data_IF_261406561147
#
_entry.id   IF_261406561147
#
_cell.length_a   1.000
_cell.length_b   1.000
_cell.length_c   1.000
_cell.angle_alpha   90.00
_cell.angle_beta   90.00
_cell.angle_gamma   90.00
#
_symmetry.space_group_name_H-M   'P 1'
#
loop_
_entity.id
_entity.type
_entity.pdbx_description
1 polymer ?
#
# COMPACT_ATOMS: atom_id res chain seq x y z
N UNK A 1 -1.19 -1.34 -1.73
CA UNK A 1 0.16 -1.16 -2.40
C UNK A 1 1.18 -1.93 -1.45
N UNK A 2 1.96 -2.27 -1.92
CA UNK A 2 3.41 -3.33 -1.34
C UNK A 2 3.25 -2.87 0.15
N UNK A 3 3.82 -1.39 -0.03
CA UNK A 3 4.03 -0.70 1.30
C UNK A 3 2.57 -1.11 2.14
N UNK A 4 1.83 -0.93 1.57
CA UNK A 4 0.51 -0.95 2.34
C UNK A 4 0.60 -2.40 2.96
N UNK A 5 0.57 -3.71 2.22
CA UNK A 5 0.87 -4.44 2.64
C UNK A 5 2.26 -5.24 4.17
N UNK A 6 3.24 -4.46 3.27
CA UNK A 6 4.18 -4.55 4.48
C UNK A 6 3.83 -4.31 5.78
N UNK A 7 3.34 -2.81 5.79
CA UNK A 7 3.80 -1.85 6.89
C UNK A 7 2.30 -2.64 7.78
N UNK A 8 1.16 -3.21 7.35
CA UNK A 8 -0.20 -3.84 7.54
C UNK A 8 0.17 -5.01 8.30
N UNK A 9 0.61 -6.14 7.77
CA UNK A 9 1.52 -7.36 8.64
C UNK A 9 2.10 -7.19 9.21
N UNK A 10 3.17 -6.15 9.22
CA UNK A 10 4.24 -6.77 10.03
C UNK A 10 3.69 -5.92 11.48
N UNK A 11 2.81 -4.96 11.84
CA UNK A 11 2.17 -3.93 12.62
C UNK A 11 0.70 -5.26 12.95
N UNK A 12 0.51 -6.11 12.22
CA UNK A 12 -0.22 -7.07 13.03
C UNK A 12 0.76 -8.21 13.60
N UNK A 13 1.70 -8.69 12.62
CA UNK A 13 2.38 -9.62 13.59
C UNK A 13 2.58 -9.10 15.02
N UNK A 14 3.53 -7.52 15.24
CA UNK A 14 4.11 -7.32 16.12
C UNK A 14 3.09 -7.06 17.55
N UNK A 15 1.91 -6.36 16.66
CA UNK A 15 0.45 -7.20 17.94
C UNK A 15 0.00 -8.59 18.97
N UNK A 16 0.53 -9.31 17.63
CA UNK A 16 0.07 -10.96 18.37
C UNK A 16 1.87 -11.23 18.79
N UNK A 17 2.84 -11.42 18.10
CA UNK A 17 3.80 -11.93 18.97
C UNK A 17 4.97 -11.03 19.67
N UNK A 18 4.57 -9.70 19.79
CA UNK A 18 5.67 -8.85 20.15
C UNK A 18 6.88 -8.47 19.83
N UNK A 19 7.43 -8.66 18.60
CA UNK A 19 8.03 -8.41 17.77
C UNK A 19 8.04 -7.61 16.19
N UNK A 20 9.24 -7.15 15.88
CA UNK A 20 8.93 -6.43 14.52
C UNK A 20 9.43 -7.28 13.49
N UNK A 21 8.47 -8.47 12.53
CA UNK A 21 9.21 -9.17 11.70
C UNK A 21 10.13 -8.77 10.34
N UNK A 22 10.81 -9.44 9.87
CA UNK A 22 12.11 -9.12 8.62
C UNK A 22 10.78 -9.61 7.26
N UNK A 23 10.01 -8.34 7.03
CA UNK A 23 9.25 -8.68 5.70
C UNK A 23 9.79 -8.60 4.17
N UNK A 24 9.69 -9.38 3.55
CA UNK A 24 10.14 -9.92 1.84
C UNK A 24 8.89 -10.42 1.09
N UNK A 25 9.83 -9.88 -0.14
CA UNK A 25 8.68 -10.04 -1.18
C UNK A 25 9.13 -10.66 -1.96
N UNK A 26 8.57 -12.37 -2.32
CA UNK A 26 9.76 -13.26 -3.14
C UNK A 26 8.50 -13.04 -4.55
N UNK A 27 9.50 -12.43 -5.69
CA UNK A 27 8.70 -11.77 -6.64
C UNK A 27 9.42 -12.78 -7.74
N UNK A 28 8.62 -13.55 -8.27
CA UNK A 28 8.83 -14.26 -9.81
C UNK A 28 8.05 -13.97 -11.14
N UNK A 29 9.17 -13.93 -11.96
CA UNK A 29 8.61 -13.41 -13.25
C UNK A 29 7.57 -14.46 -13.89
N UNK A 30 6.75 -13.87 -14.79
CA UNK A 30 5.95 -14.69 -15.58
C UNK A 30 6.58 -15.06 -16.49
N UNK A 31 7.71 -13.99 -16.72
CA UNK A 31 8.20 -14.36 -18.78
C UNK A 31 9.89 -14.51 -18.17
N UNK A 32 10.07 -15.92 -19.23
CA UNK A 32 11.42 -16.23 -19.20
C UNK A 32 12.49 -15.16 -19.75
N UNK A 33 13.33 -15.15 -19.27
CA UNK A 33 15.30 -14.33 -19.39
C UNK A 33 15.40 -15.03 -19.58
N UNK A 34 16.60 -15.50 -21.13
CA UNK A 34 17.53 -16.37 -21.20
C UNK A 34 17.26 -17.60 -20.95
N UNK A 35 15.84 -18.31 -21.05
CA UNK A 35 15.56 -19.51 -20.70
C UNK A 35 15.56 -19.40 -18.99
N UNK A 36 15.04 -18.95 -18.42
CA UNK A 36 15.22 -19.13 -17.08
C UNK A 36 13.38 -17.93 -16.80
N UNK A 37 13.02 -18.27 -15.71
CA UNK A 37 11.88 -17.51 -15.27
C UNK A 37 13.12 -16.54 -13.82
N UNK A 38 13.36 -15.16 -14.09
CA UNK A 38 14.18 -14.32 -12.93
C UNK A 38 13.57 -14.84 -11.63
N UNK A 39 13.68 -14.69 -10.49
CA UNK A 39 13.28 -14.75 -8.89
C UNK A 39 13.71 -13.89 -8.20
N UNK A 40 12.82 -12.45 -7.71
CA UNK A 40 14.26 -11.49 -6.68
C UNK A 40 13.62 -11.73 -5.62
N UNK A 41 13.89 -10.77 -4.35
CA UNK A 41 13.93 -10.94 -3.18
C UNK A 41 13.73 -9.03 -2.90
N UNK A 42 12.43 -8.82 -3.02
CA UNK A 42 12.81 -7.71 -2.08
C UNK A 42 12.48 -6.96 -0.81
N UNK A 43 12.85 -6.07 0.28
CA UNK A 43 12.54 -5.04 0.86
C UNK A 43 11.38 -3.99 0.91
N UNK A 44 10.83 -3.66 1.53
CA UNK A 44 10.42 -2.31 1.39
C UNK A 44 11.27 -1.18 2.13
N UNK A 45 11.68 -0.19 1.63
CA UNK A 45 12.50 1.18 2.30
C UNK A 45 11.42 1.46 3.10
N UNK A 46 12.01 2.19 4.04
CA UNK A 46 11.54 2.26 5.89
C UNK A 46 10.45 3.24 5.63
N UNK A 47 10.79 4.51 4.32
CA UNK A 47 9.80 5.54 4.22
C UNK A 47 9.05 5.15 3.62
N UNK A 48 8.63 4.47 2.75
CA UNK A 48 7.23 3.60 1.75
C UNK A 48 6.87 2.80 2.92
N UNK A 49 7.19 2.29 3.85
CA UNK A 49 6.65 1.46 4.88
C UNK A 49 5.81 2.12 6.04
N UNK A 50 6.76 3.63 6.23
CA UNK A 50 5.84 4.33 7.40
C UNK A 50 5.06 5.10 6.06
N UNK A 51 4.89 5.17 5.11
CA UNK A 51 3.52 5.69 4.33
C UNK A 51 2.66 4.66 4.09
N UNK A 52 2.74 3.45 4.04
CA UNK A 52 2.08 1.98 4.31
C UNK A 52 1.06 2.36 5.69
N UNK A 53 1.84 2.48 6.92
CA UNK A 53 1.24 2.68 7.63
C UNK A 53 0.35 3.73 7.91
N UNK A 54 0.85 5.14 7.57
CA UNK A 54 -0.78 6.18 7.66
C UNK A 54 -1.94 5.22 6.67
N UNK A 55 -0.96 5.04 5.85
CA UNK A 55 -2.39 4.61 4.32
C UNK A 55 -3.42 4.01 4.54
N UNK A 56 -2.39 2.73 5.29
CA UNK A 56 -3.76 1.49 6.33
C UNK A 56 -4.55 2.00 7.33
N UNK A 57 -3.78 3.01 8.07
CA UNK A 57 -4.61 3.28 9.44
C UNK A 57 -6.00 4.28 8.86
N UNK A 58 -5.44 4.92 7.78
CA UNK A 58 -6.91 5.94 7.10
C UNK A 58 -7.77 5.20 6.62
N UNK A 59 -7.22 4.00 6.17
CA UNK A 59 -8.41 2.75 5.15
C UNK A 59 -9.25 2.61 6.72
N UNK A 60 -8.78 1.79 7.41
CA UNK A 60 -9.15 1.24 8.65
C UNK A 60 -10.30 2.32 9.41
N UNK A 61 -9.99 3.60 9.38
CA UNK A 61 -10.89 4.53 10.13
C UNK A 61 -12.03 4.65 8.86
N UNK A 62 -11.57 4.90 7.91
CA UNK A 62 -12.84 5.01 6.82
C UNK A 62 -13.88 3.82 6.90
N UNK A 63 -13.45 2.40 6.68
CA UNK A 63 -13.87 1.44 7.30
C UNK A 63 -14.96 1.25 8.26
N UNK A 64 -14.43 1.89 9.35
CA UNK A 64 -15.15 1.98 10.67
C UNK A 64 -16.18 2.99 10.88
N UNK A 65 -15.71 3.82 10.06
CA UNK A 65 -17.05 5.00 9.58
C UNK A 65 -18.48 4.49 8.63
N UNK A 66 -17.71 4.11 7.72
CA UNK A 66 -18.62 3.00 6.61
C UNK A 66 -19.67 2.15 7.81
N UNK A 67 -18.99 1.22 8.45
CA UNK A 67 -20.00 0.52 9.39
C UNK A 67 -20.43 1.04 10.51
N UNK A 68 -20.47 2.25 10.98
CA UNK A 68 -20.89 2.71 11.90
C UNK A 68 -22.50 3.02 11.83
N UNK A 69 -21.91 3.66 10.24
CA UNK A 69 -22.90 5.15 9.29
C UNK A 69 -24.06 4.12 8.31
N UNK A 70 -23.68 2.79 8.14
CA UNK A 70 -24.38 2.01 7.22
C UNK A 70 -24.09 2.60 5.47
N UNK A 71 -23.47 4.24 5.35
CA UNK A 71 -23.26 4.40 4.36
C UNK A 71 -21.59 4.31 3.65
N UNK A 72 -21.52 3.80 2.33
CA UNK A 72 -20.89 3.46 1.05
C UNK A 72 -20.56 4.27 0.49
N UNK A 73 -19.77 5.44 0.30
CA UNK A 73 -19.44 6.71 -1.11
C UNK A 73 -19.36 5.70 -1.95
N UNK A 74 -20.13 5.28 -2.90
CA UNK A 74 -19.63 5.29 -4.65
C UNK A 74 -19.14 6.03 -5.11
N UNK A 75 -19.74 7.31 -5.06
CA UNK A 75 -19.58 8.31 -6.44
C UNK A 75 -17.89 9.07 -6.05
N UNK A 76 -17.13 8.73 -7.01
CA UNK A 76 -15.84 9.53 -7.09
C UNK A 76 -15.61 10.81 -7.54
N UNK A 77 -15.64 12.37 -6.92
CA UNK A 77 -15.10 13.23 -7.77
C UNK A 77 -13.80 13.37 -8.31
N UNK A 78 -14.14 13.37 -9.53
CA UNK A 78 -12.56 13.81 -10.47
C UNK A 78 -11.96 14.91 -10.49
N UNK A 79 -11.02 14.89 -10.06
CA UNK A 79 -9.97 16.25 -9.99
C UNK A 79 -9.03 16.90 -11.31
N UNK A 80 -8.73 17.58 -11.76
CA UNK A 80 -7.88 17.81 -12.61
C UNK A 80 -6.52 16.89 -12.59
N UNK A 81 -6.28 16.26 -13.89
CA UNK A 81 -4.78 16.03 -13.79
C UNK A 81 -3.75 17.18 -13.51
N UNK A 82 -2.48 16.71 -13.09
CA UNK A 82 -1.23 17.54 -12.47
C UNK A 82 -0.82 18.44 -13.29
N UNK A 83 -1.05 17.81 -14.75
CA UNK A 83 0.12 18.81 -16.17
C UNK A 83 -1.37 19.75 -16.76
N UNK A 84 -2.63 19.66 -16.10
CA UNK A 84 -3.85 20.81 -16.37
C UNK A 84 -3.74 21.68 -15.55
N UNK A 85 -3.62 21.25 -13.76
CA UNK A 85 -3.63 22.42 -13.26
C UNK A 85 -2.52 23.34 -13.30
N UNK A 86 -1.17 23.19 -14.28
CA UNK A 86 0.14 23.60 -14.03
C UNK A 86 -0.15 24.17 -14.77
N UNK A 87 -1.11 24.27 -16.09
CA UNK A 87 -0.96 25.01 -16.77
C UNK A 87 -1.93 26.03 -16.99
N UNK A 88 -2.99 25.60 -15.77
CA UNK A 88 -4.01 26.96 -15.17
C UNK A 88 -3.64 27.90 -14.64
N UNK A 89 -2.19 27.87 -13.95
CA UNK A 89 -1.38 28.43 -12.89
C UNK A 89 -0.22 29.06 -13.76
N UNK A 90 -0.11 29.08 -14.90
CA UNK A 90 0.93 29.94 -16.08
C UNK A 90 0.11 30.81 -16.62
#
# INVERSE_FOLDING_TARGET
>A
TDHVQDAFYSDGYRAQFGEIPTFVFLVASTTAECGRYPVEIFMMGEDAKLAGQREYRRNLQTLAECLNNDEWPAIKTLSLPRWAKENANA
#
